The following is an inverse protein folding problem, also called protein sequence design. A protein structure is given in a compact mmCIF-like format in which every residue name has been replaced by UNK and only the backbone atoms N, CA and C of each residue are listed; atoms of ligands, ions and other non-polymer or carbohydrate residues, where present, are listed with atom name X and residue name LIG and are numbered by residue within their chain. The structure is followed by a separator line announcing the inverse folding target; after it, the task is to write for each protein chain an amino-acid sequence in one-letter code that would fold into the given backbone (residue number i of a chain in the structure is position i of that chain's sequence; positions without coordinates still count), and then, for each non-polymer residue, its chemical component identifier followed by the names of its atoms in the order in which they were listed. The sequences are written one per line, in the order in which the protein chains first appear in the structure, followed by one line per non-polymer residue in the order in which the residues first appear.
data_IF_852781179832
#
_entry.id   IF_852781179832
#
_cell.length_a   1.000
_cell.length_b   1.000
_cell.length_c   1.000
_cell.angle_alpha   90.00
_cell.angle_beta   90.00
_cell.angle_gamma   90.00
#
_symmetry.space_group_name_H-M   'P 1'
#
loop_
_entity.id
_entity.type
_entity.pdbx_description
1 polymer ?
#
# COMPACT_ATOMS: atom_id res chain seq x y z
N UNK A 1 1.79 40.43 -55.46
CA UNK A 1 1.79 40.01 -53.25
C UNK A 1 1.11 38.53 -53.81
N UNK A 2 2.64 37.76 -53.00
CA UNK A 2 2.49 36.09 -53.06
C UNK A 2 2.34 36.14 -51.98
N UNK A 3 1.44 35.63 -50.78
CA UNK A 3 1.35 35.31 -49.19
C UNK A 3 1.76 34.12 -49.42
N UNK A 4 2.78 33.47 -49.05
CA UNK A 4 3.15 32.31 -47.84
C UNK A 4 2.38 32.00 -46.66
N UNK A 5 1.41 30.97 -46.82
CA UNK A 5 0.90 30.99 -45.76
C UNK A 5 1.86 29.71 -45.16
N UNK A 6 2.59 29.73 -43.69
CA UNK A 6 3.53 28.89 -43.15
C UNK A 6 2.40 27.86 -42.24
N UNK A 7 2.11 26.79 -42.62
CA UNK A 7 1.78 26.12 -41.81
C UNK A 7 2.65 25.28 -40.43
N UNK A 8 2.58 26.02 -39.11
CA UNK A 8 3.55 25.35 -38.40
C UNK A 8 2.45 24.21 -38.02
N UNK A 9 2.73 22.78 -38.03
CA UNK A 9 2.48 21.65 -37.32
C UNK A 9 3.20 21.68 -35.94
N UNK A 10 2.31 21.72 -35.29
CA UNK A 10 2.10 21.05 -33.69
C UNK A 10 2.54 20.23 -33.55
N UNK A 11 3.51 19.65 -33.52
CA UNK A 11 3.54 18.27 -33.17
C UNK A 11 3.28 17.94 -31.73
N UNK A 12 2.23 17.38 -31.17
CA UNK A 12 1.60 17.06 -29.79
C UNK A 12 2.55 15.54 -29.45
N UNK A 13 3.81 16.13 -28.68
CA UNK A 13 4.39 14.96 -27.52
C UNK A 13 3.78 14.36 -26.66
N UNK A 14 2.40 13.39 -27.92
CA UNK A 14 2.04 12.48 -26.21
C UNK A 14 3.25 12.10 -25.59
N UNK A 15 3.96 12.57 -24.55
CA UNK A 15 4.80 11.62 -23.55
C UNK A 15 3.93 10.42 -22.98
N UNK A 16 4.07 9.28 -23.37
CA UNK A 16 4.02 8.15 -23.50
C UNK A 16 3.70 7.88 -21.43
N UNK A 17 2.80 8.18 -20.49
CA UNK A 17 3.40 7.62 -19.37
C UNK A 17 4.36 6.83 -19.22
N UNK A 18 5.17 6.82 -18.09
CA UNK A 18 6.01 5.11 -17.90
C UNK A 18 4.90 4.42 -17.39
N UNK A 19 5.65 3.40 -17.97
CA UNK A 19 4.31 2.49 -17.68
C UNK A 19 4.81 1.46 -16.56
N UNK A 20 4.39 1.88 -15.32
CA UNK A 20 4.28 1.36 -14.38
C UNK A 20 4.40 0.11 -13.75
N UNK A 21 5.05 -0.52 -12.76
CA UNK A 21 5.42 -1.69 -12.86
C UNK A 21 4.44 -2.18 -11.99
N UNK A 22 3.49 -3.39 -12.19
CA UNK A 22 1.76 -3.53 -11.57
C UNK A 22 2.28 -4.78 -10.36
N UNK A 23 1.92 -4.71 -9.30
CA UNK A 23 2.55 -5.97 -8.47
C UNK A 23 1.13 -6.39 -7.63
N UNK A 24 1.47 -7.34 -6.77
CA UNK A 24 0.93 -7.59 -5.60
C UNK A 24 1.42 -7.65 -4.19
N UNK A 25 1.42 -7.64 -3.41
CA UNK A 25 2.05 -7.99 -1.75
C UNK A 25 1.66 -9.53 -0.99
N UNK A 26 2.38 -10.23 -1.17
CA UNK A 26 2.49 -11.40 -0.05
C UNK A 26 2.85 -11.16 0.98
N UNK A 27 2.52 -12.12 2.13
CA UNK A 27 3.21 -12.02 3.35
C UNK A 27 3.98 -13.16 3.48
N UNK A 28 5.56 -13.09 4.16
CA UNK A 28 6.22 -14.37 4.41
C UNK A 28 6.98 -13.99 5.78
N UNK A 29 8.00 -15.32 6.11
CA UNK A 29 8.59 -14.48 7.05
C UNK A 29 8.08 -14.30 8.54
N UNK A 30 6.93 -15.17 8.43
CA UNK A 30 5.80 -14.98 9.87
C UNK A 30 6.46 -16.22 10.44
N UNK A 31 6.50 -15.94 12.14
CA UNK A 31 6.61 -17.23 13.09
C UNK A 31 5.67 -18.37 13.27
N UNK A 32 4.53 -17.87 12.92
CA UNK A 32 3.00 -18.56 12.39
C UNK A 32 3.06 -18.91 11.14
N UNK A 33 2.93 -19.78 10.49
CA UNK A 33 2.68 -20.61 9.39
C UNK A 33 1.44 -19.87 8.45
N UNK A 34 0.73 -20.29 9.30
CA UNK A 34 -0.61 -19.48 8.89
C UNK A 34 -0.64 -18.06 8.53
N UNK A 35 0.09 -17.45 8.60
CA UNK A 35 0.03 -15.62 8.24
C UNK A 35 1.38 -15.39 7.24
N UNK A 36 1.77 -16.77 6.79
CA UNK A 36 2.27 -16.56 5.53
C UNK A 36 1.78 -16.94 4.04
N UNK A 37 1.56 -16.34 3.07
CA UNK A 37 1.07 -16.35 1.50
C UNK A 37 -0.04 -15.98 1.83
N UNK A 38 -0.49 -14.85 2.43
CA UNK A 38 -1.72 -13.96 2.11
C UNK A 38 -1.34 -12.69 1.80
N UNK A 39 -1.96 -12.55 0.53
CA UNK A 39 -2.30 -11.41 0.46
C UNK A 39 -2.58 -10.25 0.20
N UNK A 40 -2.08 -9.17 0.36
CA UNK A 40 -2.94 -7.73 1.08
C UNK A 40 -3.98 -7.65 -0.14
N UNK A 41 -5.22 -7.21 0.41
CA UNK A 41 -6.25 -6.54 0.00
C UNK A 41 -6.31 -5.47 0.29
N UNK A 42 -7.30 -4.42 -0.29
CA UNK A 42 -7.90 -3.25 0.05
C UNK A 42 -9.55 -3.54 0.25
N UNK A 43 -10.10 -2.92 1.21
CA UNK A 43 -11.34 -3.03 1.73
C UNK A 43 -11.29 -1.72 2.54
N UNK A 44 -13.19 -1.83 3.18
CA UNK A 44 -13.84 -0.64 3.24
C UNK A 44 -13.02 -0.73 5.06
N UNK A 45 -12.39 0.03 5.39
CA UNK A 45 -12.12 0.23 6.60
C UNK A 45 -13.36 0.62 7.85
N UNK A 46 -13.53 1.27 8.99
CA UNK A 46 -14.36 1.64 9.60
C UNK A 46 -16.00 1.83 9.36
N UNK A 47 -17.05 1.36 9.72
CA UNK A 47 -18.04 1.45 9.03
C UNK A 47 -18.85 2.62 8.64
N UNK A 48 -18.19 3.69 8.99
CA UNK A 48 -18.89 5.29 9.27
C UNK A 48 -17.73 6.28 8.21
N UNK A 49 -16.99 5.87 7.79
CA UNK A 49 -16.43 6.58 6.76
C UNK A 49 -15.68 5.79 5.15
N UNK A 50 -17.27 6.39 4.87
CA UNK A 50 -16.62 6.18 3.49
C UNK A 50 -15.52 5.87 2.59
N UNK A 51 -14.50 7.22 2.70
CA UNK A 51 -13.42 7.78 2.31
C UNK A 51 -12.08 6.95 2.80
N UNK A 52 -12.49 5.89 3.43
CA UNK A 52 -11.36 5.16 4.86
C UNK A 52 -11.27 3.59 4.37
N UNK A 53 -10.57 3.30 3.45
CA UNK A 53 -9.85 1.89 3.07
C UNK A 53 -8.52 1.69 3.98
N UNK A 54 -8.89 0.33 4.22
CA UNK A 54 -7.76 -0.05 5.06
C UNK A 54 -6.80 -1.51 4.47
N UNK A 55 -5.83 -1.20 4.29
CA UNK A 55 -4.95 -2.70 4.27
C UNK A 55 -5.10 -4.06 4.97
N UNK A 56 -5.11 -4.38 4.02
CA UNK A 56 -5.98 -6.18 4.97
C UNK A 56 -5.55 -7.54 4.42
N UNK A 57 -6.31 -9.05 5.21
CA UNK A 57 -5.73 -10.23 4.91
C UNK A 57 -6.89 -10.97 4.75
N UNK A 58 -8.02 -10.67 3.45
CA UNK A 58 -9.04 -11.27 3.82
C UNK A 58 -9.21 -12.98 3.43
N UNK A 59 -7.92 -13.45 3.38
CA UNK A 59 -7.45 -15.13 3.98
C UNK A 59 -7.49 -15.65 1.84
N UNK A 60 -7.34 -14.41 0.94
CA UNK A 60 -8.02 -14.76 -0.35
C UNK A 60 -7.14 -15.30 -1.09
N UNK A 61 -7.55 -16.04 -2.11
CA UNK A 61 -6.53 -16.77 -3.18
C UNK A 61 -6.24 -15.28 -4.14
N UNK A 62 -5.19 -15.54 -4.45
CA UNK A 62 -4.73 -14.23 -4.82
C UNK A 62 -5.59 -13.83 -6.34
N UNK A 63 -6.51 -13.85 -6.05
CA UNK A 63 -7.70 -13.11 -7.28
C UNK A 63 -8.43 -11.99 -6.50
N UNK A 64 -8.00 -11.93 -5.31
CA UNK A 64 -9.14 -10.61 -4.43
C UNK A 64 -7.54 -9.87 -4.06
N UNK A 65 -6.46 -10.30 -4.48
CA UNK A 65 -5.38 -8.99 -4.44
C UNK A 65 -5.41 -7.77 -4.76
N UNK A 66 -4.63 -7.11 -3.86
CA UNK A 66 -4.94 -5.78 -4.46
C UNK A 66 -3.35 -5.22 -5.30
N UNK A 67 -3.55 -4.79 -6.18
CA UNK A 67 -2.83 -4.57 -7.37
C UNK A 67 -2.35 -3.21 -7.01
N UNK A 68 -0.31 -3.01 -6.83
CA UNK A 68 -0.18 -1.22 -6.56
C UNK A 68 0.78 -1.46 -7.83
N UNK A 69 1.44 0.30 -7.23
CA UNK A 69 3.06 0.33 -8.00
C UNK A 69 3.47 1.60 -7.35
N UNK A 70 4.45 1.40 -7.51
CA UNK A 70 4.97 3.12 -7.07
C UNK A 70 5.11 4.30 -7.81
N UNK A 71 4.99 5.07 -7.27
CA UNK A 71 5.02 6.71 -7.89
C UNK A 71 5.37 8.04 -6.86
N UNK A 72 6.89 7.87 -6.89
CA UNK A 72 7.96 8.74 -6.29
C UNK A 72 7.84 8.75 -4.72
N UNK A 73 8.37 7.53 -4.67
CA UNK A 73 8.35 6.84 -3.26
C UNK A 73 7.11 6.49 -2.43
N UNK A 74 5.67 6.56 -3.53
CA UNK A 74 4.58 6.57 -2.31
C UNK A 74 4.25 5.11 -3.23
N UNK A 75 3.66 4.27 -2.28
CA UNK A 75 2.94 3.21 -2.91
C UNK A 75 1.44 3.44 -3.53
N UNK A 76 0.92 3.32 -4.07
CA UNK A 76 -0.86 3.31 -5.30
C UNK A 76 -1.34 1.91 -4.94
N UNK A 77 -2.32 2.29 -4.62
CA UNK A 77 -3.49 1.21 -4.95
C UNK A 77 -4.03 1.21 -6.55
N UNK A 78 -3.99 0.48 -7.56
CA UNK A 78 -4.39 -0.04 -8.92
C UNK A 78 -6.02 0.15 -8.36
N UNK A 79 -7.01 1.06 -8.16
CA UNK A 79 -8.13 0.58 -7.90
C UNK A 79 -8.95 0.29 -9.12
N UNK A 80 -8.75 0.93 -10.32
CA UNK A 80 -9.31 1.22 -11.76
C UNK A 80 -9.63 2.03 -11.60
N UNK A 81 -9.87 3.24 -11.47
CA UNK A 81 -10.37 4.42 -11.53
C UNK A 81 -9.36 5.18 -11.02
N UNK A 82 -8.90 5.61 -12.72
CA UNK A 82 -7.53 6.40 -12.33
C UNK A 82 -7.75 8.01 -11.91
N UNK A 83 -9.27 8.45 -12.03
CA UNK A 83 -9.36 9.81 -11.06
C UNK A 83 -9.21 10.35 -10.00
N UNK A 84 -9.46 8.83 -9.12
CA UNK A 84 -9.41 8.83 -7.45
C UNK A 84 -8.09 7.96 -7.10
N UNK A 85 -6.67 8.76 -6.88
CA UNK A 85 -5.47 7.95 -6.68
C UNK A 85 -5.07 7.66 -5.22
N UNK A 86 -5.83 6.98 -5.20
CA UNK A 86 -5.37 6.18 -3.39
C UNK A 86 -3.72 5.26 -3.19
N UNK A 87 -3.60 6.19 -1.83
CA UNK A 87 -2.27 5.96 -1.65
C UNK A 87 -2.37 4.71 -0.38
N UNK A 88 -1.22 3.77 0.02
CA UNK A 88 -0.55 3.30 0.93
C UNK A 88 -0.21 4.76 1.96
N UNK A 89 -0.75 4.88 3.26
CA UNK A 89 -0.54 6.05 3.66
C UNK A 89 -0.35 5.09 5.49
N UNK A 90 0.72 5.26 5.87
CA UNK A 90 1.12 4.54 7.58
C UNK A 90 0.82 6.18 8.76
N UNK A 91 -0.18 5.65 9.20
CA UNK A 91 -1.61 6.22 9.99
C UNK A 91 -0.92 6.00 11.64
N UNK A 92 -0.31 6.89 12.43
CA UNK A 92 0.20 6.89 12.94
C UNK A 92 -1.11 7.22 14.39
N UNK A 93 -1.06 6.25 15.72
CA UNK A 93 -1.86 5.88 16.81
C UNK A 93 -1.21 6.87 17.67
N UNK A 94 -1.64 8.08 18.30
CA UNK A 94 -1.35 8.20 19.70
C UNK A 94 -1.10 7.20 20.88
N UNK A 95 0.38 6.97 21.26
CA UNK A 95 0.27 6.39 22.84
C UNK A 95 0.26 4.56 22.06
N UNK A 96 0.05 4.22 20.79
CA UNK A 96 0.05 3.17 20.13
C UNK A 96 1.90 2.47 20.05
N UNK A 97 2.07 1.22 20.11
CA UNK A 97 2.99 0.94 19.47
C UNK A 97 3.39 -0.01 18.19
N UNK A 98 1.91 -0.03 17.51
CA UNK A 98 1.51 -0.46 16.29
C UNK A 98 0.92 1.01 15.55
N UNK A 99 1.18 0.96 14.55
CA UNK A 99 0.39 1.80 13.66
C UNK A 99 -0.19 0.98 12.39
N UNK A 100 -1.66 1.50 11.95
CA UNK A 100 -2.55 0.98 10.64
C UNK A 100 -1.32 1.68 9.83
N UNK A 101 -1.52 0.89 8.90
CA UNK A 101 -1.38 0.66 7.38
C UNK A 101 -3.02 0.98 6.65
N UNK A 102 -3.20 2.09 6.42
CA UNK A 102 -4.20 2.36 5.32
C UNK A 102 -3.95 3.02 3.94
N UNK A 103 -5.10 2.60 3.02
CA UNK A 103 -4.96 3.34 1.92
C UNK A 103 -5.91 4.14 1.82
N UNK A 104 -4.91 5.51 1.59
CA UNK A 104 -5.68 6.95 1.62
C UNK A 104 -6.49 7.10 0.26
N UNK A 105 -7.61 8.07 0.12
CA UNK A 105 -8.24 8.54 -1.36
C UNK A 105 -7.28 9.76 -1.36
N UNK A 106 -6.82 10.59 -0.92
CA UNK A 106 -6.20 11.88 -1.30
C UNK A 106 -4.59 11.58 -1.72
N UNK A 107 -4.61 12.05 -3.07
CA UNK A 107 -3.03 11.84 -4.18
C UNK A 107 -2.26 13.11 -3.42
N UNK A 108 -2.59 13.63 -2.53
CA UNK A 108 -1.60 14.62 -2.10
C UNK A 108 -1.13 13.68 -0.68
N UNK A 109 -2.16 12.98 0.00
CA UNK A 109 -1.52 12.02 1.58
C UNK A 109 -0.71 10.81 0.72
N UNK A 110 -0.64 10.18 1.71
CA UNK A 110 0.12 9.07 1.26
C UNK A 110 1.52 9.02 1.76
N UNK A 111 1.75 7.85 2.71
CA UNK A 111 3.58 8.00 3.31
C UNK A 111 4.62 8.12 2.16
N UNK A 112 5.79 8.69 2.12
CA UNK A 112 6.75 8.74 0.87
C UNK A 112 8.08 7.79 1.74
N UNK A 113 8.88 7.35 0.84
CA UNK A 113 9.82 6.83 0.96
C UNK A 113 10.12 5.07 0.67
N UNK A 114 9.12 4.83 0.34
CA UNK A 114 9.06 3.35 0.31
C UNK A 114 10.02 2.61 -0.66
N UNK A 115 10.83 1.57 -0.51
CA UNK A 115 11.31 0.97 -1.22
C UNK A 115 10.93 -0.19 -1.39
N UNK A 116 11.45 -0.92 -2.17
CA UNK A 116 11.54 -2.15 -2.95
C UNK A 116 12.79 -2.71 -2.87
N UNK A 117 13.09 -3.93 -1.31
CA UNK A 117 14.63 -4.62 -1.53
C UNK A 117 14.21 -5.97 -1.43
N UNK A 118 15.58 -6.71 -0.99
CA UNK A 118 15.72 -7.81 -1.20
C UNK A 118 14.33 -9.13 0.20
N UNK A 119 13.83 -8.18 1.07
CA UNK A 119 12.91 -8.40 2.01
C UNK A 119 11.50 -8.53 1.33
N UNK A 120 11.27 -7.53 -0.24
CA UNK A 120 10.25 -7.00 -0.35
C UNK A 120 10.00 -5.65 -0.12
N UNK A 121 8.95 -4.91 0.09
CA UNK A 121 8.22 -3.50 0.31
C UNK A 121 8.51 -3.17 1.68
N UNK A 122 9.29 -2.44 1.57
CA UNK A 122 10.01 -1.59 3.32
C UNK A 122 9.26 -0.16 3.10
N UNK A 123 9.10 0.23 4.33
CA UNK A 123 8.48 1.62 4.20
C UNK A 123 9.29 2.61 4.54
N UNK A 124 9.10 3.84 5.39
CA UNK A 124 9.67 4.76 5.41
C UNK A 124 11.04 4.62 6.09
N UNK A 125 12.24 4.86 5.75
CA UNK A 125 13.54 4.51 7.03
C UNK A 125 13.64 5.61 8.25
N UNK A 126 12.85 6.27 8.42
CA UNK A 126 12.63 7.48 9.36
C UNK A 126 11.59 6.64 10.47
N UNK A 127 10.82 6.14 10.46
CA UNK A 127 9.38 5.69 11.52
C UNK A 127 9.09 3.86 11.35
N UNK A 128 9.81 3.59 10.21
CA UNK A 128 9.16 2.19 9.98
C UNK A 128 10.42 1.36 10.79
N UNK A 129 9.89 0.15 11.43
CA UNK A 129 10.59 -0.88 12.24
C UNK A 129 10.53 -1.99 11.65
N UNK A 130 9.29 -2.48 10.98
CA UNK A 130 8.86 -3.67 10.01
C UNK A 130 7.25 -3.93 10.29
N UNK A 131 6.42 -4.74 9.27
CA UNK A 131 5.24 -5.01 9.07
C UNK A 131 4.93 -5.81 10.13
N UNK A 132 3.78 -5.67 10.62
CA UNK A 132 2.90 -6.66 11.20
C UNK A 132 1.77 -7.33 10.58
N UNK A 133 1.43 -8.37 10.52
CA UNK A 133 0.07 -9.22 10.57
C UNK A 133 -0.53 -8.93 11.91
N UNK A 134 -1.71 -8.37 12.07
CA UNK A 134 -2.71 -8.20 13.14
C UNK A 134 -3.71 -8.59 12.98
N UNK A 135 -4.26 -9.50 14.36
CA UNK A 135 -5.49 -10.84 14.11
C UNK A 135 -7.09 -9.26 14.22
N UNK A 136 -7.64 -9.72 14.11
CA UNK A 136 -9.31 -8.64 13.95
C UNK A 136 -9.15 -8.27 15.42
N UNK A 137 -9.72 -6.74 15.36
CA UNK A 137 -9.72 -5.71 16.32
C UNK A 137 -11.37 -5.80 16.47
N UNK A 138 -12.41 -6.67 16.61
CA UNK A 138 -14.09 -6.66 17.11
C UNK A 138 -14.35 -5.50 17.65
N UNK A 139 -14.04 -5.13 18.51
CA UNK A 139 -14.43 -3.75 18.96
C UNK A 139 -14.08 -2.39 18.53
N UNK A 140 -12.78 -2.55 17.50
CA UNK A 140 -12.39 -1.79 16.54
C UNK A 140 -13.72 -1.84 15.43
N UNK A 141 -14.55 -2.81 14.98
CA UNK A 141 -15.15 -3.30 14.09
C UNK A 141 -14.83 -3.67 13.03
N UNK A 142 -13.58 -4.49 13.33
CA UNK A 142 -12.96 -5.05 11.76
C UNK A 142 -13.07 -6.31 11.57
N UNK A 143 -13.15 -6.85 10.39
CA UNK A 143 -13.76 -7.93 9.85
C UNK A 143 -12.85 -9.05 9.48
N UNK A 144 -11.82 -8.38 9.34
CA UNK A 144 -10.21 -9.34 8.58
C UNK A 144 -8.95 -8.78 9.28
N UNK A 145 -7.86 -9.89 9.63
CA UNK A 145 -6.73 -9.43 9.99
C UNK A 145 -6.36 -8.34 9.40
N UNK A 146 -5.51 -7.11 9.58
CA UNK A 146 -5.17 -6.06 9.26
C UNK A 146 -3.62 -6.05 8.80
N UNK A 147 -2.63 -5.01 8.07
CA UNK A 147 -1.74 -4.42 7.77
C UNK A 147 -1.50 -3.63 8.87
N UNK A 148 -0.31 -3.83 10.14
CA UNK A 148 0.07 -2.56 10.61
C UNK A 148 1.26 -2.65 10.17
N UNK A 149 2.35 -1.66 11.24
CA UNK A 149 3.85 -1.33 11.31
C UNK A 149 4.48 -1.37 12.27
N UNK A 150 5.39 -1.82 12.72
CA UNK A 150 5.97 -1.22 13.83
C UNK A 150 6.83 0.16 13.69
N UNK A 151 6.70 0.93 14.71
CA UNK A 151 7.00 2.19 14.72
C UNK A 151 8.59 1.91 15.59
N UNK A 152 9.53 2.31 14.55
CA UNK A 152 10.76 2.09 15.79
C UNK A 152 10.95 3.39 16.28
N UNK A 153 10.45 4.21 16.58
CA UNK A 153 10.43 6.04 17.41
C UNK A 153 9.81 5.53 18.69
N UNK A 154 9.07 4.60 18.87
CA UNK A 154 8.60 4.38 20.06
C UNK A 154 9.78 3.68 20.68
N UNK A 155 10.01 3.97 22.34
CA UNK A 155 10.48 3.55 23.09
C UNK A 155 10.49 1.82 23.19
N UNK A 156 11.29 1.15 23.51
CA UNK A 156 10.69 -0.21 23.49
C UNK A 156 10.12 -1.16 22.34
N UNK A 157 9.71 -0.86 21.18
CA UNK A 157 9.17 -1.73 20.01
C UNK A 157 9.01 -2.90 20.01
N UNK A 158 8.41 -3.55 21.12
CA UNK A 158 7.73 -4.49 20.83
C UNK A 158 6.81 -4.76 20.41
N UNK A 159 6.69 -6.61 18.95
CA UNK A 159 5.41 -7.11 18.65
C UNK A 159 4.18 -6.90 19.23
N UNK A 160 3.33 -6.23 19.05
CA UNK A 160 1.96 -6.12 20.03
C UNK A 160 1.58 -7.89 20.45
N UNK A 161 1.07 -8.03 21.57
CA UNK A 161 0.54 -9.62 21.53
C UNK A 161 -0.64 -9.82 21.05
N UNK A 162 -0.41 -11.37 20.14
CA UNK A 162 -1.40 -11.60 18.74
C UNK A 162 -1.18 -11.25 17.44
N UNK A 163 0.23 -10.04 16.94
CA UNK A 163 0.40 -9.31 15.89
C UNK A 163 1.84 -10.57 15.33
N UNK A 164 2.00 -10.93 14.13
CA UNK A 164 3.57 -11.55 14.05
C UNK A 164 4.28 -10.22 12.70
N UNK A 165 5.42 -10.42 13.28
CA UNK A 165 6.05 -9.68 12.24
C UNK A 165 6.52 -10.28 11.17
N UNK A 166 6.21 -9.30 10.00
CA UNK A 166 5.92 -9.79 8.57
C UNK A 166 6.92 -9.47 7.54
N UNK A 167 7.31 -10.30 6.37
CA UNK A 167 7.79 -9.08 5.17
C UNK A 167 6.38 -9.02 4.35
N UNK A 168 6.69 -8.22 3.37
CA UNK A 168 5.60 -7.99 2.33
C UNK A 168 6.54 -8.40 0.99
N UNK A 169 6.45 -9.25 0.58
CA UNK A 169 6.96 -9.68 -0.94
C UNK A 169 6.60 -9.04 -2.36
N UNK A 170 6.86 -8.32 -3.07
CA UNK A 170 6.58 -7.76 -3.72
C UNK A 170 6.29 -9.15 -5.17
N UNK A 171 5.14 -9.38 -5.60
CA UNK A 171 4.59 -10.71 -6.50
C UNK A 171 4.57 -9.36 -7.71
N UNK A 172 5.39 -9.32 -8.95
CA UNK A 172 5.09 -8.65 -10.06
C UNK A 172 4.21 -9.66 -11.34
N UNK A 173 2.81 -8.61 -11.31
CA UNK A 173 1.69 -8.90 -12.02
C UNK A 173 2.27 -9.15 -13.57
N UNK A 174 1.92 -10.03 -14.13
CA UNK A 174 1.89 -10.05 -15.42
C UNK A 174 1.29 -9.20 -16.18
N UNK A 175 1.74 -8.23 -17.06
CA UNK A 175 0.38 -8.02 -18.34
C UNK A 175 -0.12 -8.48 -18.82
N UNK A 176 -1.59 -8.92 -18.96
CA UNK A 176 -1.99 -9.59 -19.61
C UNK A 176 -2.30 -9.02 -21.56
#
# INVERSE_FOLDING_TARGET
MKFLATIALLASAVAAAPTEKLFNLKTSGAANSTHNDLYLSVGRGIINDPLNNEALFAGAPAKRAATFYVNNGTVRWDSGDASTPWALDLIKVDGARKERAQVSVDPTTGSKGFTIGPKGLQGPASSWGGWLWCPVDAAAGQFYPNLHFLNKNVPLPAVPAGCDKINLEVVPKSSA
#
